data_IF_640221031146
#
_entry.id   IF_640221031146
#
_cell.length_a   1.000
_cell.length_b   1.000
_cell.length_c   1.000
_cell.angle_alpha   90.00
_cell.angle_beta   90.00
_cell.angle_gamma   90.00
#
_symmetry.space_group_name_H-M   'P 1'
#
loop_
_entity.id
_entity.type
_entity.pdbx_description
1 polymer ?
#
# COMPACT_ATOMS: atom_id res chain seq x y z
N UNK A 1 7.08 -15.88 12.82
CA UNK A 1 6.60 -16.26 13.38
C UNK A 1 5.09 -17.42 12.99
N UNK A 2 5.68 -18.72 13.61
CA UNK A 2 4.75 -19.87 13.47
C UNK A 2 3.49 -19.94 14.04
N UNK A 3 2.57 -19.64 12.85
CA UNK A 3 1.08 -20.02 13.70
C UNK A 3 0.15 -20.52 12.43
N UNK A 4 -0.17 -21.58 12.66
CA UNK A 4 -1.61 -21.99 12.41
C UNK A 4 -2.57 -22.13 11.21
N UNK A 5 -2.41 -20.95 10.14
CA UNK A 5 -3.12 -20.54 9.58
C UNK A 5 -2.47 -21.32 8.20
N UNK A 6 -3.44 -22.18 7.27
CA UNK A 6 -3.17 -22.70 6.06
C UNK A 6 -2.46 -20.83 5.30
N UNK A 7 -1.37 -20.98 4.31
CA UNK A 7 -1.01 -20.30 3.16
C UNK A 7 -2.33 -18.83 3.12
N UNK A 8 -3.54 -19.53 2.43
CA UNK A 8 -4.27 -18.58 1.92
C UNK A 8 -5.42 -17.78 3.45
N UNK A 9 -4.73 -18.23 4.23
CA UNK A 9 -5.56 -17.53 5.48
C UNK A 9 -4.55 -16.40 6.13
N UNK A 10 -3.15 -16.72 5.39
CA UNK A 10 -1.84 -15.71 6.39
C UNK A 10 -2.34 -14.71 5.09
N UNK A 11 -2.66 -14.99 4.04
CA UNK A 11 -2.44 -14.02 2.77
C UNK A 11 -3.94 -13.20 3.29
N UNK A 12 -5.09 -13.75 3.59
CA UNK A 12 -5.68 -12.90 3.97
C UNK A 12 -5.60 -11.81 5.44
N UNK A 13 -4.65 -12.68 6.11
CA UNK A 13 -4.46 -11.65 7.15
C UNK A 13 -3.71 -10.01 6.44
N UNK A 14 -2.91 -10.18 5.79
CA UNK A 14 -2.33 -9.07 5.29
C UNK A 14 -3.10 -7.89 4.35
N UNK A 15 -3.81 -9.07 3.74
CA UNK A 15 -4.52 -8.08 3.13
C UNK A 15 -5.86 -7.19 3.69
N UNK A 16 -6.10 -7.91 5.22
CA UNK A 16 -6.56 -7.31 6.22
C UNK A 16 -5.83 -5.73 6.55
N UNK A 17 -4.50 -6.21 6.87
CA UNK A 17 -3.53 -5.59 7.37
C UNK A 17 -3.56 -4.41 6.58
N UNK A 18 -3.73 -4.04 5.34
CA UNK A 18 -3.69 -3.13 4.47
C UNK A 18 -2.67 -3.37 3.24
N UNK A 19 -2.12 -4.76 3.25
CA UNK A 19 -0.96 -4.99 2.69
C UNK A 19 -1.76 -5.34 1.00
N UNK A 20 -1.33 -5.13 -0.43
CA UNK A 20 -1.90 -5.45 -1.54
C UNK A 20 -0.75 -5.70 -2.55
N UNK A 21 -1.03 -6.23 -3.69
CA UNK A 21 -0.18 -7.30 -4.30
C UNK A 21 0.61 -8.02 -3.84
N UNK A 22 0.01 -9.25 -3.32
CA UNK A 22 0.63 -9.84 -2.38
C UNK A 22 1.38 -11.43 -3.38
N UNK A 23 2.30 -11.23 -3.17
CA UNK A 23 3.05 -12.85 -4.14
C UNK A 23 3.80 -13.69 -2.97
N UNK A 24 3.59 -14.80 -2.84
CA UNK A 24 4.29 -15.75 -2.15
C UNK A 24 5.11 -16.59 -2.83
N UNK A 25 6.02 -16.62 -1.93
CA UNK A 25 7.19 -17.70 -2.46
C UNK A 25 6.93 -19.22 -2.34
N UNK A 26 7.32 -20.31 -2.95
CA UNK A 26 7.20 -21.64 -2.69
C UNK A 26 7.88 -21.75 -0.93
N UNK A 27 7.22 -22.59 -0.71
CA UNK A 27 7.44 -23.19 1.06
C UNK A 27 8.89 -23.88 1.28
N UNK A 28 9.58 -23.02 2.02
CA UNK A 28 10.84 -23.55 2.25
C UNK A 28 11.27 -23.95 3.68
N UNK A 29 11.92 -24.96 4.02
CA UNK A 29 11.85 -25.39 5.49
C UNK A 29 13.21 -25.00 5.73
N UNK A 30 12.94 -23.82 7.06
CA UNK A 30 13.16 -22.96 7.50
C UNK A 30 13.79 -23.66 9.10
N UNK A 31 13.41 -24.65 9.47
CA UNK A 31 13.08 -25.40 10.85
C UNK A 31 13.96 -26.24 10.71
N UNK A 32 15.00 -26.95 9.58
CA UNK A 32 15.76 -28.26 9.83
C UNK A 32 17.00 -27.86 10.68
N UNK A 33 17.41 -28.90 11.45
CA UNK A 33 18.44 -27.89 12.35
C UNK A 33 18.08 -26.69 13.67
N UNK A 34 16.68 -26.45 13.72
CA UNK A 34 16.33 -25.49 14.51
C UNK A 34 15.82 -25.92 15.72
N UNK A 35 15.93 -25.44 16.90
CA UNK A 35 15.49 -26.31 17.94
C UNK A 35 13.62 -26.99 17.93
N UNK A 36 13.07 -25.71 16.98
CA UNK A 36 11.55 -25.83 16.84
C UNK A 36 11.21 -27.23 15.87
N UNK A 37 12.19 -27.86 15.03
CA UNK A 37 12.13 -28.45 14.21
C UNK A 37 10.96 -29.75 14.07
N UNK A 38 11.25 -30.34 15.33
CA UNK A 38 10.42 -31.54 15.99
C UNK A 38 9.00 -31.34 16.05
N UNK A 39 8.87 -29.73 16.35
CA UNK A 39 7.07 -29.31 16.09
C UNK A 39 6.73 -29.08 14.56
N UNK A 40 7.61 -28.49 13.96
CA UNK A 40 7.25 -27.67 12.46
C UNK A 40 7.05 -29.35 11.82
N UNK A 41 8.19 -30.14 11.92
CA UNK A 41 7.82 -31.55 11.38
C UNK A 41 6.34 -32.36 11.75
N UNK A 42 5.86 -32.21 12.78
CA UNK A 42 4.44 -32.71 13.55
C UNK A 42 3.31 -32.09 12.90
N UNK A 43 3.33 -30.35 12.77
CA UNK A 43 2.37 -29.77 11.75
C UNK A 43 3.05 -29.59 10.28
N UNK A 44 3.51 -29.98 9.66
CA UNK A 44 4.21 -30.11 8.45
C UNK A 44 4.06 -28.06 8.05
N UNK A 45 5.26 -27.62 9.18
CA UNK A 45 4.94 -26.09 8.81
C UNK A 45 6.71 -25.65 8.04
N UNK A 46 6.04 -25.07 7.20
CA UNK A 46 6.90 -24.21 6.39
C UNK A 46 7.37 -22.50 6.39
N UNK A 47 8.28 -22.26 5.96
CA UNK A 47 8.51 -20.86 6.04
C UNK A 47 8.21 -20.46 4.50
N UNK A 48 7.71 -19.33 4.18
CA UNK A 48 7.09 -18.39 2.96
C UNK A 48 8.24 -17.27 3.07
N UNK A 49 8.73 -16.49 2.09
CA UNK A 49 9.31 -15.44 1.56
C UNK A 49 7.37 -14.55 0.51
N UNK A 50 7.32 -13.65 1.37
CA UNK A 50 6.70 -12.64 0.41
C UNK A 50 6.93 -11.31 -0.03
N UNK A 51 6.29 -10.96 -1.23
CA UNK A 51 6.35 -9.45 -1.61
C UNK A 51 4.81 -9.11 -1.59
N UNK A 52 4.95 -7.57 -0.65
CA UNK A 52 3.84 -7.22 -0.48
C UNK A 52 3.87 -5.37 -0.78
N UNK A 53 2.94 -4.82 -0.77
CA UNK A 53 3.00 -3.61 -0.92
C UNK A 53 2.13 -2.78 0.07
N UNK A 54 2.25 -1.90 1.11
CA UNK A 54 1.09 -1.04 1.71
C UNK A 54 0.46 -0.14 1.31
N UNK A 55 -0.76 -0.08 1.45
CA UNK A 55 -1.75 0.81 0.87
C UNK A 55 -2.84 1.53 1.76
N UNK A 56 -2.03 2.76 2.19
CA UNK A 56 -2.48 3.87 2.68
C UNK A 56 -3.76 4.48 2.10
N UNK A 57 -4.78 4.53 3.19
CA UNK A 57 -6.21 5.47 2.48
C UNK A 57 -6.34 6.64 2.49
N UNK A 58 -6.75 7.87 1.79
CA UNK A 58 -7.78 8.87 1.93
C UNK A 58 -8.41 9.25 1.50
N UNK A 59 -9.51 10.21 2.21
CA UNK A 59 -10.55 10.56 1.44
C UNK A 59 -10.77 11.55 1.01
N UNK A 60 -10.69 11.93 0.31
CA UNK A 60 -10.64 14.22 -0.29
C UNK A 60 -11.63 14.31 0.13
N UNK A 61 -12.61 13.81 0.13
CA UNK A 61 -14.25 14.24 0.09
C UNK A 61 -14.54 15.08 -1.39
N UNK A 62 -15.31 16.33 -0.76
CA UNK A 62 -15.56 17.50 -1.54
C UNK A 62 -14.69 18.52 -1.68
N UNK A 63 -13.56 18.72 -0.95
CA UNK A 63 -12.56 19.41 -1.02
C UNK A 63 -12.17 19.99 -2.24
N UNK A 64 -12.05 21.18 -2.57
CA UNK A 64 -11.29 22.13 -3.91
C UNK A 64 -10.23 21.79 -3.64
N UNK A 65 -9.39 22.98 -4.78
CA UNK A 65 -8.22 23.60 -4.49
C UNK A 65 -8.13 24.85 -3.40
N UNK A 66 -9.12 25.45 -3.15
CA UNK A 66 -9.14 26.33 -2.05
C UNK A 66 -9.13 26.20 -0.45
N UNK A 67 -9.84 24.94 -0.47
CA UNK A 67 -9.81 24.33 0.65
C UNK A 67 -8.28 23.32 1.45
N UNK A 68 -7.40 23.46 1.10
CA UNK A 68 -5.75 23.27 1.34
C UNK A 68 -6.01 21.60 0.66
N UNK A 69 -6.63 21.26 -0.30
CA UNK A 69 -6.48 19.89 -0.47
C UNK A 69 -5.30 19.29 -1.37
N UNK A 70 -4.24 19.76 -1.49
CA UNK A 70 -3.26 19.76 -1.67
C UNK A 70 -1.83 19.81 -0.13
N UNK A 71 -2.32 20.88 0.66
CA UNK A 71 -1.68 20.49 2.18
C UNK A 71 -2.11 19.07 2.41
N UNK A 72 -3.02 18.87 2.66
CA UNK A 72 -3.83 17.71 3.13
C UNK A 72 -3.50 16.22 2.64
N UNK A 73 -3.36 16.18 1.11
CA UNK A 73 -2.50 15.23 0.12
C UNK A 73 -1.13 14.88 0.72
N UNK A 74 -0.21 16.29 0.90
CA UNK A 74 1.02 16.55 1.08
C UNK A 74 1.40 15.61 2.81
N UNK A 75 0.35 15.78 3.42
CA UNK A 75 0.40 15.87 5.05
C UNK A 75 0.38 13.44 4.86
N UNK A 76 -1.03 13.14 3.80
CA UNK A 76 -0.94 12.05 4.41
C UNK A 76 0.25 11.14 3.11
N UNK A 77 0.53 11.45 2.53
CA UNK A 77 1.78 10.76 1.48
C UNK A 77 3.13 11.31 2.01
N UNK A 78 3.18 11.81 2.87
CA UNK A 78 4.21 11.94 3.67
C UNK A 78 4.26 10.69 5.05
N UNK A 79 3.28 10.32 5.52
CA UNK A 79 2.84 9.52 6.77
C UNK A 79 3.16 7.92 5.88
N UNK A 80 2.80 7.93 4.32
CA UNK A 80 3.39 6.92 3.81
C UNK A 80 4.89 6.39 3.21
N UNK A 81 5.54 5.28 3.70
CA UNK A 81 7.01 5.08 3.58
C UNK A 81 7.45 5.05 2.20
N UNK A 82 8.58 5.59 2.02
CA UNK A 82 9.06 5.50 0.09
C UNK A 82 8.51 3.68 -0.32
N UNK A 83 8.13 3.70 -1.53
CA UNK A 83 7.71 2.60 -2.17
C UNK A 83 6.64 2.62 -1.75
N UNK A 84 6.13 2.98 -0.79
CA UNK A 84 4.26 2.44 -0.41
C UNK A 84 3.09 3.72 -1.18
N UNK A 85 1.92 3.24 -0.84
CA UNK A 85 1.40 3.48 -1.88
C UNK A 85 -0.14 4.23 -0.98
N UNK A 86 -0.31 5.44 -1.56
CA UNK A 86 -1.48 6.26 -1.11
C UNK A 86 -2.88 5.72 -1.93
N UNK A 87 -4.14 5.45 -2.06
CA UNK A 87 -5.40 5.51 -2.88
C UNK A 87 -6.16 6.71 -2.04
N UNK A 88 -5.94 8.22 -2.96
CA UNK A 88 -6.78 8.94 -2.47
C UNK A 88 -8.47 8.85 -3.19
N UNK A 89 -9.14 8.76 -2.60
CA UNK A 89 -10.30 9.22 -2.91
C UNK A 89 -11.35 10.09 -3.33
N UNK A 90 -11.42 10.69 -4.79
CA UNK A 90 -12.18 12.50 -5.02
C UNK A 90 -13.08 12.70 -5.31
N UNK A 91 -14.43 13.17 -4.77
CA UNK A 91 -15.49 13.75 -5.35
C UNK A 91 -15.55 14.92 -6.39
N UNK A 92 -15.00 15.62 -5.64
CA UNK A 92 -14.99 16.82 -6.15
C UNK A 92 -14.07 17.15 -7.57
N UNK A 93 -14.80 17.61 -8.51
CA UNK A 93 -13.93 17.67 -10.24
C UNK A 93 -12.46 18.60 -10.35
N UNK A 94 -12.51 19.23 -9.52
CA UNK A 94 -11.12 20.11 -9.17
C UNK A 94 -10.13 19.34 -8.68
N UNK A 95 -10.22 18.77 -7.59
CA UNK A 95 -10.14 17.48 -7.18
C UNK A 95 -9.28 16.29 -8.15
N UNK A 96 -10.18 16.18 -8.62
CA UNK A 96 -9.82 15.03 -9.60
C UNK A 96 -8.77 15.90 -11.12
N UNK A 97 -8.61 16.69 -11.22
CA UNK A 97 -7.85 17.51 -12.46
C UNK A 97 -6.65 17.89 -11.59
N UNK A 98 -6.77 18.21 -9.73
CA UNK A 98 -5.21 18.75 -9.20
C UNK A 98 -4.28 17.40 -8.67
N UNK A 99 -4.98 16.71 -8.13
CA UNK A 99 -4.56 15.14 -7.28
C UNK A 99 -3.11 14.55 -8.25
N UNK A 100 -3.59 14.31 -9.70
CA UNK A 100 -2.37 13.58 -10.64
C UNK A 100 -1.23 14.93 -10.66
N UNK A 101 -1.13 16.20 -11.17
CA UNK A 101 -0.29 16.75 -11.11
C UNK A 101 0.63 17.52 -10.22
N UNK A 102 -0.16 17.32 -9.01
CA UNK A 102 -0.07 17.84 -7.48
C UNK A 102 1.15 16.80 -7.04
N UNK A 103 0.57 15.62 -7.08
CA UNK A 103 1.90 14.55 -7.01
C UNK A 103 2.73 13.89 -7.64
N UNK A 104 2.70 14.68 -8.82
CA UNK A 104 3.73 14.35 -9.54
C UNK A 104 4.77 15.47 -9.44
N UNK A 105 4.38 16.79 -9.49
CA UNK A 105 5.02 17.67 -9.10
C UNK A 105 5.98 17.66 -7.81
N UNK A 106 5.60 17.24 -7.13
CA UNK A 106 6.13 16.82 -5.66
C UNK A 106 7.16 15.63 -5.60
N UNK A 107 6.92 14.74 -6.55
CA UNK A 107 8.00 13.88 -7.22
C UNK A 107 7.33 12.55 -6.98
N UNK A 108 6.21 12.42 -6.77
CA UNK A 108 5.38 10.91 -6.52
C UNK A 108 4.93 10.46 -7.98
N UNK A 109 5.03 9.30 -8.04
CA UNK A 109 4.10 8.62 -9.04
C UNK A 109 3.06 8.15 -8.97
N UNK A 110 1.73 8.37 -9.83
CA UNK A 110 0.52 8.27 -10.24
C UNK A 110 0.50 6.70 -10.73
N UNK A 111 0.15 5.88 -10.24
CA UNK A 111 -0.06 4.61 -10.54
C UNK A 111 -1.32 4.67 -11.53
N UNK A 112 -2.23 4.62 -10.56
CA UNK A 112 -3.77 4.61 -11.55
C UNK A 112 -4.64 5.67 -11.08
N UNK A 113 -5.87 5.70 -12.01
CA UNK A 113 -7.07 6.73 -12.28
C UNK A 113 -8.28 5.74 -12.31
N UNK A 114 -8.91 5.47 -11.24
CA UNK A 114 -9.81 4.28 -11.34
C UNK A 114 -11.54 4.99 -10.95
N UNK A 115 -12.40 5.08 -11.63
CA UNK A 115 -13.29 5.77 -11.47
C UNK A 115 -13.91 4.77 -10.97
N UNK A 116 -15.46 5.24 -10.28
CA UNK A 116 -16.06 4.52 -9.60
C UNK A 116 -17.50 4.69 -9.83
N UNK A 117 -18.55 3.74 -9.83
CA UNK A 117 -19.82 3.65 -10.41
C UNK A 117 -20.81 5.09 -9.98
N UNK A 118 -19.92 5.37 -8.72
CA UNK A 118 -20.82 7.18 -7.92
C UNK A 118 -20.25 8.29 -8.29
N UNK A 119 -19.47 7.95 -9.56
CA UNK A 119 -18.55 9.90 -10.03
C UNK A 119 -17.61 9.72 -9.01
N UNK A 120 -17.41 9.33 -8.22
CA UNK A 120 -15.78 9.11 -7.55
C UNK A 120 -14.93 8.75 -8.07
N UNK A 121 -13.34 9.16 -8.35
CA UNK A 121 -12.61 8.55 -8.33
C UNK A 121 -11.56 8.08 -7.92
N UNK A 122 -10.68 7.23 -8.01
CA UNK A 122 -9.57 6.82 -6.64
C UNK A 122 -8.73 6.71 -7.49
N UNK A 123 -7.30 7.68 -6.90
CA UNK A 123 -6.19 7.81 -7.33
C UNK A 123 -5.15 6.96 -6.69
N UNK A 124 -4.78 6.14 -7.58
CA UNK A 124 -3.32 5.47 -6.72
C UNK A 124 -2.17 6.34 -6.87
N UNK A 125 -1.59 6.73 -5.53
CA UNK A 125 -0.44 7.10 -5.83
C UNK A 125 0.72 6.40 -4.82
N UNK A 126 1.96 6.11 -5.67
CA UNK A 126 3.16 5.68 -5.41
C UNK A 126 4.00 6.87 -4.48
N UNK A 127 4.11 6.48 -3.32
CA UNK A 127 5.57 7.45 -2.20
C UNK A 127 7.10 7.47 -3.30
N UNK A 128 6.89 8.36 -4.08
CA UNK A 128 8.39 8.53 -4.59
C UNK A 128 9.51 9.09 -3.68
N UNK A 129 10.71 8.92 -3.22
CA UNK A 129 11.96 9.71 -2.88
C UNK A 129 12.01 11.29 -3.12
N UNK A 130 12.28 11.81 -2.11
CA UNK A 130 12.15 13.32 -2.03
C UNK A 130 13.50 13.09 -2.93
N UNK A 131 12.79 14.04 -3.84
CA UNK A 131 14.30 14.86 -4.83
C UNK A 131 14.83 16.41 -3.72
N UNK A 132 16.07 16.01 -3.44
CA UNK A 132 16.05 17.43 -2.80
C UNK A 132 16.46 17.73 -3.93
N UNK A 133 16.46 18.89 -4.43
CA UNK A 133 16.73 19.86 -5.43
C UNK A 133 17.80 20.41 -4.78
N UNK A 134 19.11 20.38 -5.24
CA UNK A 134 20.46 20.35 -5.53
C UNK A 134 20.29 22.15 -5.24
N UNK A 135 19.86 22.83 -4.83
CA UNK A 135 20.72 24.56 -4.81
C UNK A 135 21.95 24.72 -3.92
#
# INVERSE_FOLDING_TARGET
>A
MAGGLPCAGWQRLLEEAGYAHIAIGPAVDTFAGAQGERNARRFSTFGHAFLAVKVAHFDAGDRGCGDGLAGEFRRHIDAVAVGEQLRVTVRDPAAKADIPPVARMLGHRVLSEEPLNDGRLVITVERGHERKADL
#
